data_IF_572509543085
#
_entry.id   IF_572509543085
#
_cell.length_a   1.000
_cell.length_b   1.000
_cell.length_c   1.000
_cell.angle_alpha   90.00
_cell.angle_beta   90.00
_cell.angle_gamma   90.00
#
_symmetry.space_group_name_H-M   'P 1'
#
loop_
_entity.id
_entity.type
_entity.pdbx_description
1 polymer ?
#
# COMPACT_ATOMS: atom_id res chain seq x y z
N UNK A 1 8.56 20.79 12.29
CA UNK A 1 8.51 19.99 11.99
C UNK A 1 7.58 19.50 10.99
N UNK A 2 7.45 19.71 9.67
CA UNK A 2 6.52 19.43 8.71
C UNK A 2 6.63 17.73 8.56
N UNK A 3 5.34 16.73 8.79
CA UNK A 3 5.35 15.69 8.10
C UNK A 3 6.53 15.80 6.98
N UNK A 4 7.34 14.89 6.55
CA UNK A 4 8.43 14.31 5.58
C UNK A 4 7.42 13.46 4.62
N UNK A 5 6.64 14.16 3.59
CA UNK A 5 6.26 13.08 2.44
C UNK A 5 7.27 12.35 1.88
N UNK A 6 6.61 11.01 1.89
CA UNK A 6 7.52 10.05 1.05
C UNK A 6 6.68 10.16 -0.43
N UNK A 7 7.43 11.19 -0.71
CA UNK A 7 6.65 11.94 -2.30
C UNK A 7 7.05 10.66 -3.22
N UNK A 8 5.77 9.85 -2.95
CA UNK A 8 5.58 8.63 -4.43
C UNK A 8 5.06 9.73 -5.53
N UNK A 9 5.56 9.91 -6.68
CA UNK A 9 5.62 10.79 -7.33
C UNK A 9 4.37 10.03 -8.65
N UNK A 10 3.21 9.05 -7.98
CA UNK A 10 2.20 8.83 -8.51
C UNK A 10 1.29 9.60 -9.83
N UNK A 11 1.65 9.55 -10.82
CA UNK A 11 1.14 9.86 -11.64
C UNK A 11 0.13 9.39 -12.69
N UNK A 12 -0.47 9.92 -13.28
CA UNK A 12 -2.20 8.89 -13.80
C UNK A 12 -0.98 8.54 -15.29
N UNK A 13 -1.35 7.09 -15.56
CA UNK A 13 -0.36 6.66 -16.92
C UNK A 13 -1.76 7.49 -18.18
N UNK A 14 -0.89 8.14 -19.00
CA UNK A 14 -1.21 9.24 -20.14
C UNK A 14 -0.07 8.88 -21.22
N UNK A 15 -0.91 8.85 -22.42
CA UNK A 15 -0.29 8.69 -23.41
C UNK A 15 1.38 9.85 -23.81
N UNK A 16 0.40 11.18 -23.54
CA UNK A 16 0.93 12.55 -24.03
C UNK A 16 2.82 12.50 -23.16
N UNK A 17 2.16 11.89 -21.81
CA UNK A 17 3.42 12.29 -20.87
C UNK A 17 4.22 10.97 -20.62
N UNK A 18 4.16 9.41 -21.28
CA UNK A 18 4.17 8.41 -20.81
C UNK A 18 4.77 7.43 -22.36
N UNK A 19 4.49 8.04 -23.28
CA UNK A 19 4.34 7.72 -24.86
C UNK A 19 5.81 6.97 -25.00
N UNK A 20 6.97 7.67 -24.62
CA UNK A 20 8.58 7.15 -24.89
C UNK A 20 8.90 6.39 -23.84
N UNK A 21 8.31 5.73 -22.38
CA UNK A 21 8.24 5.28 -21.46
C UNK A 21 8.23 3.41 -21.62
N UNK A 22 9.12 3.04 -20.75
CA UNK A 22 9.57 1.82 -20.79
C UNK A 22 9.38 1.40 -19.38
N UNK A 23 9.17 -0.27 -19.08
CA UNK A 23 9.45 -0.90 -17.83
C UNK A 23 10.19 -2.04 -17.88
N UNK A 24 10.68 -2.58 -16.82
CA UNK A 24 11.00 -3.66 -16.62
C UNK A 24 10.14 -4.82 -15.46
N UNK A 25 10.05 -5.73 -15.91
CA UNK A 25 9.23 -6.35 -14.55
C UNK A 25 10.57 -6.42 -13.55
N UNK A 26 10.05 -6.21 -12.43
CA UNK A 26 11.13 -6.53 -11.25
C UNK A 26 11.42 -8.07 -10.70
N UNK A 27 12.13 -8.61 -10.51
CA UNK A 27 12.60 -9.64 -10.06
C UNK A 27 13.05 -9.80 -8.92
N UNK A 28 13.02 -8.97 -7.96
CA UNK A 28 12.88 -9.20 -6.81
C UNK A 28 12.10 -8.13 -5.79
N UNK A 29 12.41 -8.34 -4.73
CA UNK A 29 11.60 -7.02 -3.36
C UNK A 29 12.43 -6.15 -3.03
N UNK A 30 13.62 -6.22 -4.09
CA UNK A 30 14.50 -4.76 -2.93
C UNK A 30 14.24 -3.54 -3.15
N UNK A 31 12.99 -3.25 -3.98
CA UNK A 31 12.44 -2.08 -3.73
C UNK A 31 11.51 -2.10 -2.51
N UNK A 32 11.23 -2.68 -2.25
CA UNK A 32 10.69 -3.13 -0.81
C UNK A 32 11.14 -2.82 0.60
N UNK A 33 12.72 -2.80 0.61
CA UNK A 33 13.92 -3.30 1.40
C UNK A 33 13.40 -2.04 2.66
N UNK A 34 13.06 -1.10 2.17
CA UNK A 34 12.84 0.33 3.06
C UNK A 34 11.87 0.92 3.56
N UNK A 35 10.26 0.19 2.83
CA UNK A 35 9.26 0.32 2.93
C UNK A 35 8.95 -0.13 4.21
N UNK A 36 8.08 1.14 5.12
CA UNK A 36 7.75 0.58 6.18
C UNK A 36 6.18 0.13 6.88
N UNK A 37 5.40 0.04 5.59
CA UNK A 37 4.24 0.04 5.53
C UNK A 37 3.59 -0.27 4.34
N UNK A 38 2.26 -0.94 3.72
CA UNK A 38 1.68 -0.83 2.91
C UNK A 38 0.37 -0.39 3.20
N UNK A 39 0.16 0.35 2.11
CA UNK A 39 -1.64 0.47 1.83
C UNK A 39 -2.32 -1.21 1.70
N UNK A 40 -3.45 -0.58 2.53
CA UNK A 40 -4.38 -2.30 2.35
C UNK A 40 -5.84 -1.98 1.39
N UNK A 41 -5.56 -2.47 0.41
CA UNK A 41 -7.25 -2.71 -0.41
C UNK A 41 -7.91 -3.66 0.37
N UNK A 42 -9.81 -3.28 0.56
CA UNK A 42 -10.31 -3.74 0.88
C UNK A 42 -10.67 -5.18 0.91
N UNK A 43 -9.88 -5.75 -0.21
CA UNK A 43 -10.21 -7.13 -0.21
C UNK A 43 -9.75 -7.91 -0.25
N UNK A 44 -8.25 -7.83 0.21
CA UNK A 44 -7.12 -8.11 0.13
C UNK A 44 -6.96 -8.16 2.44
N UNK A 45 -8.20 -7.58 3.13
CA UNK A 45 -7.76 -6.98 4.79
C UNK A 45 -7.63 -8.73 5.08
N UNK A 46 -8.66 -9.63 4.91
CA UNK A 46 -8.31 -10.75 5.83
C UNK A 46 -6.99 -11.20 5.22
N UNK A 47 -6.70 -11.58 4.33
CA UNK A 47 -5.07 -11.87 4.03
C UNK A 47 -4.06 -11.20 5.05
N UNK A 48 -4.23 -10.15 4.77
CA UNK A 48 -3.07 -8.73 5.05
C UNK A 48 -3.13 -9.11 6.93
N UNK A 49 -4.13 -9.17 7.47
CA UNK A 49 -4.93 -9.31 9.26
C UNK A 49 -4.02 -10.79 9.55
N UNK A 50 -3.94 -11.33 8.45
CA UNK A 50 -3.38 -12.92 8.73
C UNK A 50 -2.10 -13.22 8.74
N UNK A 51 -1.44 -12.08 8.10
CA UNK A 51 0.15 -11.93 7.77
C UNK A 51 0.74 -10.99 8.36
N UNK A 52 -0.08 -9.52 8.81
CA UNK A 52 0.42 -8.54 9.15
C UNK A 52 -0.04 -7.83 10.47
N UNK A 53 0.33 -7.09 11.36
CA UNK A 53 -0.32 -6.11 12.09
C UNK A 53 -0.88 -4.88 11.25
N UNK A 54 -1.99 -4.63 11.46
CA UNK A 54 -2.80 -3.74 11.15
C UNK A 54 -2.74 -2.23 11.96
N UNK A 55 -2.85 -1.65 11.58
CA UNK A 55 -2.51 -0.09 12.57
C UNK A 55 -3.43 1.01 11.61
N UNK A 56 -3.89 1.86 12.45
CA UNK A 56 -4.70 3.10 11.65
C UNK A 56 -3.89 4.36 11.73
N UNK A 57 -3.52 4.94 10.47
CA UNK A 57 -2.73 6.25 10.66
C UNK A 57 -4.02 7.05 10.19
N UNK A 58 -3.95 8.22 11.15
CA UNK A 58 -4.55 9.66 10.42
C UNK A 58 -3.93 10.34 9.06
N UNK A 59 -4.63 10.28 8.43
CA UNK A 59 -4.50 11.20 6.70
C UNK A 59 -5.62 12.64 6.83
N UNK A 60 -4.99 13.44 5.97
CA UNK A 60 -6.01 14.55 5.85
C UNK A 60 -7.26 14.37 4.91
N UNK A 61 -7.66 12.63 4.35
CA UNK A 61 -8.48 11.97 4.03
C UNK A 61 -9.90 11.41 5.37
N UNK A 62 -8.62 10.94 6.01
CA UNK A 62 -9.57 10.35 7.78
C UNK A 62 -8.42 9.55 8.26
N UNK A 63 -8.98 8.48 9.03
CA UNK A 63 -8.20 7.32 9.51
C UNK A 63 -8.29 6.35 8.32
N UNK A 64 -7.15 5.94 7.88
CA UNK A 64 -6.82 4.82 7.25
C UNK A 64 -6.13 3.55 7.90
N UNK A 65 -6.30 2.39 7.33
CA UNK A 65 -5.52 1.28 7.89
C UNK A 65 -4.23 0.96 6.67
N UNK A 66 -3.17 0.21 7.14
CA UNK A 66 -2.19 0.33 7.02
C UNK A 66 -1.35 -1.40 7.13
N UNK A 67 -1.02 -1.93 6.52
CA UNK A 67 0.16 -3.36 6.99
C UNK A 67 1.29 -2.61 7.21
N UNK A 68 1.78 -2.93 8.50
CA UNK A 68 2.55 -2.38 9.34
C UNK A 68 4.02 -3.58 8.99
N UNK A 69 4.94 -2.65 8.36
CA UNK A 69 6.09 -3.56 8.56
C UNK A 69 7.80 -3.63 9.43
N UNK A 70 6.87 -2.08 9.65
CA UNK A 70 8.52 -1.57 10.79
C UNK A 70 8.33 -0.64 11.77
N UNK A 71 8.68 -1.07 12.85
CA UNK A 71 7.97 -0.11 13.56
C UNK A 71 8.73 1.62 13.67
N UNK A 72 10.21 1.51 13.08
CA UNK A 72 10.67 2.51 13.36
C UNK A 72 11.20 2.64 11.35
N UNK A 73 10.92 3.85 11.27
CA UNK A 73 10.82 4.69 9.92
C UNK A 73 12.92 4.54 9.23
N UNK A 74 12.89 3.75 10.08
CA UNK A 74 14.44 3.68 9.14
C UNK A 74 14.91 2.38 9.70
N UNK A 75 13.99 1.70 9.67
CA UNK A 75 13.93 0.00 9.93
C UNK A 75 13.49 -0.51 8.56
N UNK A 76 14.83 -1.38 8.08
CA UNK A 76 14.30 -2.45 6.96
C UNK A 76 12.87 -3.27 6.57
N UNK A 77 12.64 -2.99 6.07
CA UNK A 77 11.56 -4.52 5.82
C UNK A 77 12.49 -6.20 6.50
N UNK A 78 11.64 -6.46 7.59
CA UNK A 78 12.03 -7.90 7.75
C UNK A 78 11.30 -8.88 7.13
N UNK A 79 10.51 -8.52 6.14
CA UNK A 79 10.01 -9.03 5.04
C UNK A 79 10.95 -9.44 3.54
N UNK A 80 11.92 -8.90 3.42
CA UNK A 80 12.73 -9.27 2.56
C UNK A 80 13.92 -8.89 2.92
N UNK A 81 14.49 -10.30 2.46
CA UNK A 81 16.23 -10.99 2.73
C UNK A 81 17.20 -9.94 1.96
N UNK A 82 18.42 -10.28 2.55
CA UNK A 82 19.00 -9.69 1.68
C UNK A 82 19.80 -9.63 0.04
N UNK A 83 18.80 -11.11 0.07
CA UNK A 83 18.92 -11.52 -1.66
C UNK A 83 17.87 -11.27 -2.33
N UNK A 84 16.62 -10.39 -1.51
CA UNK A 84 15.54 -9.61 -2.33
C UNK A 84 14.32 -10.70 -2.02
N UNK A 85 14.36 -11.55 -1.27
CA UNK A 85 13.11 -12.53 -1.66
C UNK A 85 12.20 -12.06 -0.53
N UNK A 86 10.88 -12.21 -0.71
CA UNK A 86 9.63 -12.23 0.40
C UNK A 86 9.73 -13.11 1.01
N UNK A 87 9.46 -12.98 2.01
CA UNK A 87 9.57 -13.57 3.58
C UNK A 87 7.70 -14.31 4.22
N UNK A 88 6.92 -12.74 4.21
CA UNK A 88 5.79 -13.29 4.70
C UNK A 88 4.94 -14.36 4.01
N UNK A 89 3.79 -15.00 4.08
CA UNK A 89 2.79 -15.84 3.95
C UNK A 89 2.17 -15.26 2.51
N UNK A 90 1.84 -13.36 2.75
CA UNK A 90 1.37 -12.65 2.28
C UNK A 90 2.16 -12.15 1.47
N UNK A 91 1.45 -11.53 -0.28
CA UNK A 91 2.86 -9.90 -0.79
C UNK A 91 1.09 -9.10 -0.81
N UNK A 92 1.53 -8.26 -0.29
CA UNK A 92 0.38 -6.73 -0.56
C UNK A 92 0.41 -6.30 -1.90
N UNK A 93 -1.07 -6.18 -2.31
CA UNK A 93 -1.23 -5.81 -3.77
C UNK A 93 -0.35 -4.60 -4.19
N UNK A 94 -0.33 -3.56 -2.97
CA UNK A 94 0.67 -2.67 -3.27
C UNK A 94 2.15 -2.79 -4.33
N UNK A 95 2.68 -4.17 -3.77
CA UNK A 95 3.84 -4.83 -3.93
C UNK A 95 4.47 -5.62 -5.06
N UNK A 96 3.12 -5.97 -5.85
CA UNK A 96 2.52 -6.96 -6.79
C UNK A 96 2.98 -6.59 -8.38
N UNK A 97 2.79 -5.25 -8.36
CA UNK A 97 2.77 -4.88 -9.59
C UNK A 97 3.95 -3.45 -9.81
N UNK A 98 5.20 -3.43 -9.26
CA UNK A 98 5.37 -2.17 -9.12
C UNK A 98 6.27 -1.92 -10.93
N UNK A 99 6.38 -0.09 -11.08
CA UNK A 99 6.22 0.88 -10.59
C UNK A 99 4.23 0.70 -10.57
N UNK A 100 3.48 -0.40 -10.67
CA UNK A 100 2.24 0.82 -10.75
C UNK A 100 1.76 0.23 -9.79
N UNK A 101 0.44 1.28 -9.72
CA UNK A 101 -0.69 1.15 -8.58
C UNK A 101 -2.52 1.50 -9.45
N UNK A 102 -3.35 1.03 -9.04
CA UNK A 102 -4.58 1.21 -9.42
C UNK A 102 -5.43 2.28 -8.29
N UNK A 103 -5.92 3.09 -9.27
CA UNK A 103 -6.76 4.44 -8.19
C UNK A 103 -8.66 4.17 -9.02
N UNK A 104 -9.12 4.33 -7.90
CA UNK A 104 -10.87 4.63 -8.79
C UNK A 104 -10.87 6.04 -8.78
N UNK A 105 -11.24 6.53 -10.17
CA UNK A 105 -11.41 7.84 -10.40
C UNK A 105 -13.06 7.55 -10.25
N UNK A 106 -13.44 9.04 -9.72
CA UNK A 106 -14.77 9.06 -9.24
C UNK A 106 -15.78 10.28 -10.63
N UNK A 107 -14.75 10.50 -11.68
CA UNK A 107 -16.00 11.52 -12.95
C UNK A 107 -15.35 10.37 -14.05
N UNK A 108 -16.23 9.82 -14.53
CA UNK A 108 -16.62 9.85 -16.07
C UNK A 108 -18.60 9.49 -16.03
N UNK A 109 -19.09 10.52 -16.00
CA UNK A 109 -20.56 10.41 -16.91
C UNK A 109 -20.49 9.40 -18.13
N UNK A 110 -21.83 8.69 -18.49
CA UNK A 110 -22.08 7.79 -19.48
C UNK A 110 -21.31 6.56 -19.88
N UNK A 111 -20.58 6.55 -19.07
CA UNK A 111 -19.49 5.01 -19.60
C UNK A 111 -19.55 4.42 -18.51
N UNK A 112 -20.05 3.05 -17.70
CA UNK A 112 -20.48 1.73 -16.57
C UNK A 112 -19.05 1.07 -16.51
N UNK A 113 -18.28 1.37 -17.34
CA UNK A 113 -16.74 0.75 -17.86
C UNK A 113 -15.63 1.10 -17.41
N UNK A 114 -15.26 2.24 -17.15
CA UNK A 114 -13.88 2.75 -16.39
C UNK A 114 -13.67 3.40 -15.53
N UNK A 115 -13.88 2.90 -14.40
CA UNK A 115 -14.20 3.46 -13.11
C UNK A 115 -12.59 3.28 -12.55
N UNK A 116 -11.38 3.13 -13.52
CA UNK A 116 -10.12 2.55 -12.35
C UNK A 116 -8.76 3.18 -13.50
N UNK A 117 -8.01 4.02 -12.64
CA UNK A 117 -7.23 4.36 -13.38
C UNK A 117 -5.70 4.01 -13.17
N UNK A 118 -4.55 3.85 -13.93
CA UNK A 118 -3.07 3.31 -13.85
C UNK A 118 -2.69 4.70 -13.21
N UNK A 119 -1.91 3.65 -12.63
CA UNK A 119 -0.87 5.64 -11.90
C UNK A 119 0.47 4.80 -11.87
N UNK A 120 1.76 5.33 -11.86
CA UNK A 120 3.05 4.88 -12.32
C UNK A 120 3.45 6.12 -11.62
N UNK A 121 4.33 5.21 -10.36
CA UNK A 121 5.55 5.84 -10.06
C UNK A 121 6.86 6.38 -10.54
N UNK A 122 7.04 7.73 -11.25
CA UNK A 122 7.49 7.83 -11.54
C UNK A 122 9.24 8.16 -11.12
N UNK A 123 9.02 7.62 -10.09
CA UNK A 123 10.59 7.46 -9.23
C UNK A 123 11.34 6.13 -9.22
N UNK A 124 10.64 5.32 -9.58
CA UNK A 124 10.61 3.87 -9.69
C UNK A 124 12.06 3.78 -10.78
N UNK A 125 13.00 2.81 -10.37
CA UNK A 125 13.97 2.73 -11.01
C UNK A 125 13.72 1.60 -12.27
N UNK A 126 12.47 0.83 -11.62
CA UNK A 126 11.74 0.01 -12.79
C UNK A 126 12.02 0.66 -14.27
N UNK A 127 12.01 2.06 -14.40
CA UNK A 127 11.16 3.05 -15.82
C UNK A 127 12.56 2.89 -16.90
N UNK A 128 12.35 2.88 -17.62
CA UNK A 128 13.09 2.71 -18.64
C UNK A 128 13.06 3.62 -20.20
N UNK A 129 13.39 3.61 -20.79
CA UNK A 129 13.31 3.86 -22.60
C UNK A 129 13.85 3.09 -23.20
N UNK A 130 14.78 1.90 -22.39
CA UNK A 130 15.05 1.24 -23.67
C UNK A 130 14.49 0.31 -24.41
N UNK A 131 14.57 -0.01 -25.57
CA UNK A 131 13.62 -0.60 -26.56
C UNK A 131 13.94 -2.06 -26.43
N UNK A 132 14.18 -2.45 -25.61
CA UNK A 132 14.19 -3.95 -25.09
C UNK A 132 13.21 -4.04 -23.70
N UNK A 133 12.89 -3.19 -23.50
CA UNK A 133 12.23 -3.28 -22.29
C UNK A 133 10.54 -3.29 -22.68
N UNK A 134 9.51 -2.86 -21.95
CA UNK A 134 7.94 -3.46 -22.16
C UNK A 134 7.46 -2.00 -22.08
N UNK A 135 6.77 -1.28 -23.75
CA UNK A 135 6.32 -0.73 -23.63
C UNK A 135 5.30 -0.07 -22.55
N UNK A 136 4.70 1.28 -22.72
CA UNK A 136 3.57 1.27 -22.06
C UNK A 136 2.49 1.62 -22.99
N UNK A 137 2.98 1.73 -24.24
CA UNK A 137 1.90 1.66 -25.40
C UNK A 137 2.25 1.09 -26.44
N UNK A 138 1.71 0.89 -27.37
CA UNK A 138 1.49 -0.07 -28.76
C UNK A 138 1.45 1.27 -29.89
N UNK A 139 1.80 0.80 -30.22
CA UNK A 139 2.41 1.51 -32.23
C UNK A 139 0.96 2.20 -32.52
N UNK A 140 -0.39 1.96 -31.68
CA UNK A 140 -1.70 2.85 -32.17
C UNK A 140 -2.19 3.62 -31.36
N UNK A 141 -1.17 3.89 -30.27
CA UNK A 141 -1.43 5.12 -29.36
C UNK A 141 -2.24 4.36 -28.36
N UNK A 142 -2.40 3.41 -28.18
CA UNK A 142 -3.34 2.46 -26.89
C UNK A 142 -2.48 1.75 -26.15
N UNK A 143 -2.87 1.43 -24.76
CA UNK A 143 -2.10 0.43 -23.67
C UNK A 143 -1.62 -0.28 -24.52
N UNK A 144 -0.22 -0.88 -24.04
CA UNK A 144 0.44 -2.24 -24.37
C UNK A 144 -0.39 -3.12 -24.11
N UNK A 145 -0.22 -4.39 -24.45
CA UNK A 145 -0.93 -5.42 -23.98
C UNK A 145 -0.08 -6.35 -22.91
N UNK A 146 0.92 -5.90 -22.67
CA UNK A 146 1.62 -6.36 -21.04
C UNK A 146 0.78 -5.57 -19.83
N UNK A 147 1.05 -3.87 -20.08
CA UNK A 147 0.49 -3.06 -19.03
C UNK A 147 -0.88 -3.52 -18.78
N UNK A 148 -1.84 -3.70 -19.91
CA UNK A 148 -3.51 -4.20 -20.06
C UNK A 148 -3.16 -5.42 -19.06
N UNK A 149 -2.37 -6.32 -19.18
CA UNK A 149 -2.20 -7.52 -18.11
C UNK A 149 -1.90 -7.50 -16.76
N UNK A 150 -1.07 -6.26 -16.79
CA UNK A 150 -0.99 -5.50 -15.17
C UNK A 150 -1.88 -5.40 -14.84
N UNK A 151 -2.95 -3.89 -15.47
CA UNK A 151 -4.12 -3.32 -15.27
C UNK A 151 -5.19 -5.04 -14.70
N UNK A 152 -5.37 -6.09 -15.54
CA UNK A 152 -6.07 -6.66 -15.28
C UNK A 152 -5.52 -7.85 -13.57
N UNK A 153 -4.25 -8.21 -13.63
CA UNK A 153 -4.09 -8.59 -12.57
C UNK A 153 -4.26 -8.00 -11.25
N UNK A 154 -3.69 -6.61 -11.15
CA UNK A 154 -4.02 -5.70 -10.46
C UNK A 154 -5.74 -5.62 -9.86
N UNK A 155 -6.52 -5.30 -10.78
CA UNK A 155 -8.17 -5.60 -10.46
C UNK A 155 -8.53 -6.83 -10.36
N UNK A 156 -8.08 -8.16 -10.43
CA UNK A 156 -8.65 -9.51 -9.97
C UNK A 156 -8.34 -9.52 -8.53
N UNK A 157 -8.49 -9.08 -7.36
CA UNK A 157 -8.79 -8.83 -5.98
C UNK A 157 -10.33 -8.84 -6.45
N UNK A 158 -11.12 -9.53 -5.32
CA UNK A 158 -12.32 -8.98 -5.12
C UNK A 158 -12.69 -7.71 -4.87
N UNK A 159 -13.32 -7.01 -5.76
CA UNK A 159 -13.49 -5.58 -5.65
C UNK A 159 -15.10 -5.51 -4.83
N UNK A 160 -14.45 -4.58 -3.36
CA UNK A 160 -15.82 -4.43 -2.77
C UNK A 160 -15.50 -3.07 -1.91
N UNK A 161 -16.56 -2.06 -2.60
CA UNK A 161 -16.93 -0.96 -2.04
C UNK A 161 -15.87 0.19 -2.35
N UNK A 162 -17.29 1.79 -2.42
CA UNK A 162 -17.08 2.81 -2.77
C UNK A 162 -15.97 3.75 -1.70
N UNK A 163 -15.55 4.60 -2.54
CA UNK A 163 -14.67 5.36 -1.67
C UNK A 163 -13.38 5.36 -1.46
N UNK A 164 -12.39 6.24 -1.60
CA UNK A 164 -11.15 6.71 -0.65
C UNK A 164 -11.39 6.44 0.40
N UNK A 165 -12.26 6.27 1.01
CA UNK A 165 -12.94 6.47 2.70
C UNK A 165 -13.78 5.40 3.45
N UNK A 166 -13.56 4.15 2.89
CA UNK A 166 -14.13 3.22 3.57
C UNK A 166 -13.27 2.40 4.09
N UNK A 167 -12.40 2.87 4.48
CA UNK A 167 -12.06 2.20 6.38
C UNK A 167 -11.91 3.57 7.55
N UNK A 168 -12.75 4.72 6.91
CA UNK A 168 -12.67 5.83 8.40
C UNK A 168 -13.53 5.28 9.03
N UNK A 169 -12.93 4.03 9.58
CA UNK A 169 -13.64 3.91 11.27
C UNK A 169 -13.88 5.21 11.81
N UNK A 170 -14.83 5.75 12.22
CA UNK A 170 -15.35 7.02 12.97
C UNK A 170 -15.45 6.47 14.67
N UNK A 171 -13.58 6.36 14.93
CA UNK A 171 -13.41 6.41 16.22
C UNK A 171 -14.02 7.15 17.10
N UNK A 172 -14.15 8.25 16.62
CA UNK A 172 -14.78 9.12 17.68
C UNK A 172 -16.39 8.49 18.80
N UNK A 173 -16.75 7.90 17.64
CA UNK A 173 -18.36 7.19 17.79
C UNK A 173 -18.21 6.20 19.07
N UNK A 174 -16.92 5.50 19.30
CA UNK A 174 -16.53 4.24 19.71
C UNK A 174 -15.82 4.46 20.75
N UNK A 175 -15.47 5.92 21.28
CA UNK A 175 -15.21 6.33 22.87
C UNK A 175 -13.25 5.89 23.06
N UNK A 176 -13.32 5.40 22.22
CA UNK A 176 -11.61 4.84 22.74
C UNK A 176 -10.83 5.62 22.25
N UNK A 177 -10.31 6.67 22.79
CA UNK A 177 -9.79 8.24 22.49
C UNK A 177 -8.11 7.71 22.99
N UNK A 178 -7.19 7.41 22.84
CA UNK A 178 -6.44 7.93 23.01
C UNK A 178 -4.99 7.14 21.83
N UNK A 179 -4.60 8.17 20.83
CA UNK A 179 -3.64 7.51 19.96
C UNK A 179 -2.53 7.17 20.64
N UNK A 180 -1.60 6.03 20.42
CA UNK A 180 -0.35 5.59 20.36
C UNK A 180 0.52 6.69 20.70
N UNK A 181 0.83 7.59 22.22
CA UNK A 181 1.81 8.38 21.99
C UNK A 181 2.95 7.84 21.88
N UNK A 182 3.98 8.24 20.73
CA UNK A 182 5.37 7.71 21.01
C UNK A 182 5.73 8.22 22.36
N UNK A 183 5.69 7.32 23.32
CA UNK A 183 6.55 7.28 24.40
C UNK A 183 8.00 7.30 23.98
N UNK A 184 8.90 8.02 24.61
CA UNK A 184 10.45 8.50 24.03
C UNK A 184 10.71 7.17 25.28
N UNK A 185 10.96 6.24 24.92
CA UNK A 185 11.20 4.91 26.09
C UNK A 185 12.13 5.64 27.72
N UNK A 186 12.09 6.94 28.05
CA UNK A 186 12.76 7.34 28.93
C UNK A 186 12.23 7.36 30.19
N UNK A 187 10.78 7.00 30.74
CA UNK A 187 9.94 6.85 32.04
C UNK A 187 9.14 6.33 31.81
N UNK A 188 9.16 4.99 32.45
CA UNK A 188 8.41 3.86 32.79
C UNK A 188 8.84 3.80 33.90
N UNK A 189 7.84 3.92 35.00
CA UNK A 189 7.96 3.65 36.28
C UNK A 189 7.77 2.20 37.14
N UNK A 190 8.17 1.61 37.86
CA UNK A 190 8.51 0.00 37.92
C UNK A 190 6.79 -0.49 38.13
N UNK A 191 6.23 -1.15 37.49
CA UNK A 191 4.71 -2.18 37.23
C UNK A 191 4.78 -2.66 38.70
N UNK A 192 4.20 -2.66 39.78
CA UNK A 192 3.23 -3.14 40.68
C UNK A 192 2.19 -3.83 40.43
N UNK A 193 2.43 -4.88 40.22
CA UNK A 193 1.54 -6.10 40.10
C UNK A 193 0.78 -6.30 41.06
N UNK A 194 -0.61 -6.36 41.59
CA UNK A 194 -1.97 -6.40 42.29
C UNK A 194 -2.34 -7.75 41.88
N UNK A 195 -2.17 -8.84 42.66
CA UNK A 195 -2.99 -10.40 42.02
C UNK A 195 -4.20 -10.04 42.83
N UNK A 196 -5.64 -9.94 42.07
CA UNK A 196 -6.51 -10.72 42.59
C UNK A 196 -7.28 -11.80 42.27
N UNK A 197 -6.44 -12.61 42.39
CA UNK A 197 -7.53 -14.13 43.01
C UNK A 197 -8.62 -14.02 42.30
N UNK A 198 -9.39 -14.55 40.85
CA UNK A 198 -10.85 -14.86 40.97
C UNK A 198 -10.84 -16.37 41.26
N UNK A 199 -11.93 -16.49 42.83
CA UNK A 199 -12.63 -17.95 43.28
C UNK A 199 -13.51 -18.11 42.20
N UNK A 200 -13.78 -19.33 42.03
CA UNK A 200 -14.78 -19.96 40.65
C UNK A 200 -15.80 -20.91 42.25
N UNK A 201 -16.75 -19.93 42.13
CA UNK A 201 -17.61 -20.89 43.32
C UNK A 201 -18.32 -22.23 42.16
N UNK A 202 -18.44 -23.42 42.53
CA UNK A 202 -18.67 -24.74 42.47
C UNK A 202 -20.71 -24.66 43.31
#
# INVERSE_FOLDING_TARGET
MGPQMEQNQLQPVSFARHKNWRWKRFTSYRFATQKTQSRIVMTEASEIAAAFPIIFQETDLGIEPKALFSLQKKAPNPFVTTDGRWLASYVPAELRCPPFQLARTEYSSHDRHHNVQLLVDETSALLTTQPEDEPFFSDNDELSQNLQDVLRFCSHGPQTTKRRSMLVVDWRRWGYSKPLATTAASNCPPARWQSRRIDWMH
#
